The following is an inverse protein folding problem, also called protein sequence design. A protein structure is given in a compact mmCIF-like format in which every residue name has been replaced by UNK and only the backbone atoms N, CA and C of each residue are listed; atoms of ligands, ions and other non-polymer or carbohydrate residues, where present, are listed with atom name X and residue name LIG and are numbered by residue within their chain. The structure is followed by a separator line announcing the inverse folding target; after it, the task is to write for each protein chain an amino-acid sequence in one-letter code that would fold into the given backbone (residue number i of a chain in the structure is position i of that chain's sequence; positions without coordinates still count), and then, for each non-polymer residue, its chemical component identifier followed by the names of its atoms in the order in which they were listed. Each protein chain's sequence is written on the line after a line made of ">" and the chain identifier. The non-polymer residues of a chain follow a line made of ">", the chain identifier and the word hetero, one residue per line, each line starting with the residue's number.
data_IF_630915070608
#
_entry.id   IF_630915070608
#
_cell.length_a   1.000
_cell.length_b   1.000
_cell.length_c   1.000
_cell.angle_alpha   90.00
_cell.angle_beta   90.00
_cell.angle_gamma   90.00
#
_symmetry.space_group_name_H-M   'P 1'
#
loop_
_entity.id
_entity.type
_entity.pdbx_description
1 polymer ?
#
# COMPACT_ATOMS: atom_id res chain seq x y z
N UNK A 1 -29.96 11.49 75.00
CA UNK A 1 -29.61 12.54 73.73
C UNK A 1 -29.02 12.39 72.55
N UNK A 2 -28.96 11.95 71.72
CA UNK A 2 -28.06 11.15 70.85
C UNK A 2 -28.43 12.72 69.64
N UNK A 3 -26.78 13.22 69.40
CA UNK A 3 -26.30 14.50 68.38
C UNK A 3 -25.95 14.28 67.52
N UNK A 4 -26.46 13.58 66.13
CA UNK A 4 -26.12 13.40 64.95
C UNK A 4 -25.06 14.68 64.00
N UNK A 5 -24.17 14.46 64.26
CA UNK A 5 -23.64 15.05 63.47
C UNK A 5 -23.73 14.72 61.93
N UNK A 6 -23.91 16.33 61.61
CA UNK A 6 -24.11 15.86 59.61
C UNK A 6 -22.54 16.11 59.40
N UNK A 7 -21.64 15.53 59.21
CA UNK A 7 -21.23 15.67 58.11
C UNK A 7 -21.16 15.83 56.99
N UNK A 8 -21.29 16.90 56.44
CA UNK A 8 -21.28 17.32 54.46
C UNK A 8 -20.11 16.98 54.09
N UNK A 9 -20.27 15.74 53.57
CA UNK A 9 -19.14 15.46 52.52
C UNK A 9 -19.12 15.86 51.37
N UNK A 10 -18.80 17.02 50.78
CA UNK A 10 -18.29 17.87 49.79
C UNK A 10 -17.52 16.96 48.80
N UNK A 11 -18.40 16.08 48.06
CA UNK A 11 -17.07 15.89 47.25
C UNK A 11 -16.90 16.83 46.12
N UNK A 12 -15.47 16.98 45.47
CA UNK A 12 -15.18 17.55 44.64
C UNK A 12 -14.75 16.83 43.47
N UNK A 13 -15.65 17.00 42.53
CA UNK A 13 -15.30 16.62 41.57
C UNK A 13 -14.41 16.86 41.17
N UNK A 14 -13.09 16.32 40.59
CA UNK A 14 -12.19 16.88 40.14
C UNK A 14 -12.55 16.44 38.67
N UNK A 15 -12.81 17.36 37.75
CA UNK A 15 -12.85 17.21 36.82
C UNK A 15 -11.50 17.08 35.52
N UNK A 16 -11.22 15.97 35.57
CA UNK A 16 -9.87 15.26 34.58
C UNK A 16 -10.05 15.99 33.24
N UNK A 17 -9.33 16.72 32.71
CA UNK A 17 -9.47 16.98 31.13
C UNK A 17 -9.54 15.81 30.66
N UNK A 18 -10.33 14.80 30.39
CA UNK A 18 -9.54 13.96 28.97
C UNK A 18 -9.31 14.92 27.79
N UNK A 19 -7.85 14.90 27.98
CA UNK A 19 -7.11 15.51 26.44
C UNK A 19 -7.36 14.22 26.10
N UNK A 20 -8.39 14.39 24.55
CA UNK A 20 -8.47 13.50 23.77
C UNK A 20 -7.29 13.89 22.91
N UNK A 21 -6.23 13.08 23.06
CA UNK A 21 -5.06 13.14 22.15
C UNK A 21 -6.12 12.16 20.50
N UNK A 22 -6.55 13.13 19.36
CA UNK A 22 -6.77 12.41 17.89
C UNK A 22 -5.73 11.52 17.73
N UNK A 23 -5.78 10.29 17.63
CA UNK A 23 -4.73 9.39 17.01
C UNK A 23 -4.84 9.88 15.52
N UNK A 24 -3.70 10.24 14.71
CA UNK A 24 -4.04 10.68 13.71
C UNK A 24 -4.98 9.20 12.84
N UNK A 25 -5.71 9.59 12.40
CA UNK A 25 -6.61 8.78 11.53
C UNK A 25 -5.39 7.92 10.85
N UNK A 26 -5.33 6.75 10.67
CA UNK A 26 -4.73 5.87 9.90
C UNK A 26 -4.97 6.55 8.76
N UNK A 27 -3.91 6.69 7.98
CA UNK A 27 -3.68 6.75 6.53
C UNK A 27 -4.11 5.58 5.94
N UNK A 28 -4.83 5.60 4.70
CA UNK A 28 -5.44 4.02 4.29
C UNK A 28 -3.92 3.33 4.17
N UNK A 29 -3.80 2.54 4.96
CA UNK A 29 -2.24 1.92 5.37
C UNK A 29 -1.91 1.02 3.91
N UNK A 30 -0.79 1.25 3.38
CA UNK A 30 -0.59 0.23 2.38
C UNK A 30 -0.97 -1.02 2.87
N UNK A 31 -1.86 -1.57 2.85
CA UNK A 31 -2.20 -2.77 3.46
C UNK A 31 -0.63 -3.55 3.37
N UNK A 32 0.37 -3.64 4.38
CA UNK A 32 1.55 -4.53 4.19
C UNK A 32 1.37 -5.98 3.43
N UNK A 33 1.64 -6.19 2.76
CA UNK A 33 1.41 -7.15 2.14
C UNK A 33 2.82 -8.27 2.76
N UNK A 34 2.76 -9.59 3.65
CA UNK A 34 2.98 -10.76 4.17
C UNK A 34 3.28 -11.80 2.87
N UNK A 35 3.40 -11.61 1.77
CA UNK A 35 2.95 -12.60 0.65
C UNK A 35 4.59 -12.06 0.30
N UNK A 36 5.84 -13.38 0.10
CA UNK A 36 6.99 -12.76 -0.61
C UNK A 36 6.32 -12.83 -2.24
N UNK A 37 7.09 -11.78 -2.78
CA UNK A 37 6.99 -11.54 -4.10
C UNK A 37 8.34 -12.17 -5.01
N UNK A 38 8.08 -12.51 -6.07
CA UNK A 38 9.54 -13.02 -7.07
C UNK A 38 9.31 -12.09 -8.23
N UNK A 39 10.57 -11.71 -8.76
CA UNK A 39 10.40 -11.23 -10.24
C UNK A 39 10.11 -12.29 -11.13
N UNK A 40 9.06 -11.81 -12.09
CA UNK A 40 8.95 -12.77 -13.36
C UNK A 40 9.00 -12.17 -14.42
N UNK A 41 9.75 -12.64 -15.73
CA UNK A 41 9.74 -12.64 -17.06
C UNK A 41 8.29 -12.01 -17.99
N UNK A 42 8.02 -10.49 -17.42
CA UNK A 42 6.45 -10.74 -18.46
C UNK A 42 6.49 -8.88 -18.76
N UNK A 43 5.79 -8.63 -19.92
CA UNK A 43 5.80 -7.05 -20.15
C UNK A 43 5.03 -6.68 -19.68
N UNK A 44 4.03 -7.08 -18.56
CA UNK A 44 2.95 -6.36 -17.93
C UNK A 44 3.34 -6.54 -15.87
N UNK A 45 3.01 -7.77 -15.81
CA UNK A 45 3.54 -8.37 -14.97
C UNK A 45 5.16 -8.07 -14.29
N UNK A 46 5.34 -7.75 -13.11
CA UNK A 46 6.53 -7.31 -12.12
C UNK A 46 7.01 -8.57 -11.46
N UNK A 47 6.35 -8.84 -10.43
CA UNK A 47 6.07 -9.61 -9.34
C UNK A 47 4.83 -10.65 -9.05
N UNK A 48 5.24 -11.30 -8.89
CA UNK A 48 4.16 -12.43 -8.75
C UNK A 48 4.26 -13.23 -7.14
N UNK A 49 3.47 -12.99 -6.07
CA UNK A 49 3.19 -14.07 -4.78
C UNK A 49 2.45 -14.63 -4.36
N UNK A 50 2.29 -16.14 -3.88
CA UNK A 50 1.19 -17.04 -3.43
C UNK A 50 1.35 -17.00 -2.19
N UNK A 51 0.43 -16.94 -1.56
CA UNK A 51 -0.08 -17.49 -0.09
C UNK A 51 -0.75 -19.10 -0.29
N UNK A 52 -0.43 -20.63 -0.43
CA UNK A 52 -0.75 -22.01 -0.49
C UNK A 52 -1.88 -21.87 0.66
N UNK A 53 -1.22 -21.15 1.69
CA UNK A 53 -2.14 -21.58 2.79
C UNK A 53 -3.60 -21.00 3.02
N UNK A 54 -3.64 -19.60 2.41
CA UNK A 54 -4.45 -18.57 1.93
C UNK A 54 -5.20 -18.53 1.16
N UNK A 55 -4.86 -19.42 -0.07
CA UNK A 55 -5.44 -19.18 -1.25
C UNK A 55 -5.15 -17.86 -2.03
N UNK A 56 -4.23 -16.96 -1.74
CA UNK A 56 -3.56 -16.06 -2.25
C UNK A 56 -2.91 -15.60 -3.05
N UNK A 57 -3.05 -15.20 -4.42
CA UNK A 57 -1.93 -14.87 -5.26
C UNK A 57 -2.15 -13.68 -5.22
N UNK A 58 -1.18 -12.56 -5.26
CA UNK A 58 -0.37 -11.21 -5.41
C UNK A 58 0.47 -10.86 -6.72
N UNK A 59 -0.35 -10.08 -7.39
CA UNK A 59 0.33 -9.55 -8.39
C UNK A 59 0.88 -8.40 -8.48
N UNK A 60 1.94 -7.81 -8.68
CA UNK A 60 2.64 -6.38 -9.13
C UNK A 60 2.98 -6.25 -10.38
N UNK A 61 2.38 -5.31 -10.93
CA UNK A 61 2.30 -5.04 -11.93
C UNK A 61 3.38 -3.89 -12.56
N UNK A 62 3.84 -3.88 -13.56
CA UNK A 62 4.86 -2.96 -14.33
C UNK A 62 5.09 -1.33 -13.82
N UNK A 63 3.85 -1.08 -13.86
CA UNK A 63 3.50 0.65 -13.33
C UNK A 63 3.16 0.60 -11.79
N UNK A 64 3.71 -0.23 -10.80
CA UNK A 64 3.74 -0.45 -9.68
C UNK A 64 2.75 -0.31 -8.60
N UNK A 65 1.01 -0.90 -9.61
CA UNK A 65 0.05 -1.38 -8.44
C UNK A 65 0.17 -2.87 -8.15
N UNK A 66 -0.22 -3.08 -7.14
CA UNK A 66 -0.51 -4.50 -6.47
C UNK A 66 -1.81 -4.75 -6.26
N UNK A 67 -2.23 -5.84 -7.10
CA UNK A 67 -3.57 -6.64 -6.30
C UNK A 67 -3.04 -7.98 -6.08
N UNK A 68 -4.08 -7.93 -5.22
CA UNK A 68 -4.42 -9.74 -4.53
C UNK A 68 -6.01 -10.24 -5.06
N UNK A 69 -5.63 -11.40 -5.57
CA UNK A 69 -6.69 -12.11 -5.98
C UNK A 69 -6.64 -13.41 -4.83
N UNK A 70 -8.01 -13.72 -4.28
CA UNK A 70 -8.86 -14.10 -3.61
C UNK A 70 -9.35 -15.71 -3.85
N UNK A 71 -8.95 -16.80 -3.42
CA UNK A 71 -9.49 -17.89 -3.81
C UNK A 71 -9.22 -18.83 -4.94
N UNK A 72 -7.61 -18.22 -4.73
CA UNK A 72 -7.05 -18.81 -6.04
C UNK A 72 -6.94 -20.32 -5.77
N UNK A 73 -6.39 -21.54 -6.79
CA UNK A 73 -5.97 -22.84 -6.41
C UNK A 73 -4.69 -22.80 -6.72
N UNK A 74 -3.90 -23.75 -6.15
CA UNK A 74 -2.05 -23.41 -6.24
C UNK A 74 -1.91 -24.02 -7.56
N UNK A 75 -2.82 -24.77 -8.23
CA UNK A 75 -2.71 -25.15 -9.87
C UNK A 75 -2.86 -23.90 -10.41
N UNK A 76 -3.71 -22.77 -10.73
CA UNK A 76 -3.48 -21.85 -11.37
C UNK A 76 -2.57 -20.81 -11.14
N UNK A 77 -1.88 -20.83 -9.82
CA UNK A 77 -0.89 -20.33 -9.60
C UNK A 77 0.14 -21.15 -10.39
N UNK A 78 0.58 -22.02 -10.45
CA UNK A 78 1.44 -23.51 -11.35
C UNK A 78 1.76 -22.54 -12.48
N UNK A 79 0.47 -22.97 -13.21
CA UNK A 79 0.18 -22.31 -14.97
C UNK A 79 0.37 -21.08 -15.36
N UNK A 80 0.36 -20.00 -14.48
CA UNK A 80 0.71 -18.60 -14.32
C UNK A 80 2.56 -18.75 -14.28
N UNK A 81 3.21 -19.45 -13.40
CA UNK A 81 4.57 -19.22 -13.33
C UNK A 81 5.22 -20.02 -14.48
N UNK A 82 3.93 -21.37 -15.32
CA UNK A 82 4.73 -21.59 -16.10
C UNK A 82 4.40 -21.64 -18.05
N UNK A 83 3.27 -20.57 -17.60
CA UNK A 83 2.91 -19.66 -19.11
C UNK A 83 4.21 -18.85 -19.63
N UNK A 84 4.30 -19.07 -20.82
CA UNK A 84 4.98 -18.56 -21.85
C UNK A 84 4.86 -17.20 -21.83
N UNK A 85 3.52 -16.90 -21.89
CA UNK A 85 2.75 -15.24 -21.76
C UNK A 85 2.46 -15.13 -20.22
N UNK A 86 2.67 -14.60 -19.38
CA UNK A 86 2.24 -14.64 -18.31
C UNK A 86 1.14 -13.61 -17.97
N UNK A 87 1.15 -12.25 -18.83
CA UNK A 87 0.58 -11.50 -18.95
C UNK A 87 -1.08 -11.57 -20.09
N UNK A 88 -0.76 -12.65 -20.61
CA UNK A 88 -2.11 -13.44 -21.65
C UNK A 88 -2.58 -14.03 -20.96
N UNK A 89 -2.30 -15.40 -19.98
CA UNK A 89 -2.50 -16.02 -19.02
C UNK A 89 -3.37 -14.93 -18.44
N UNK A 90 -2.73 -14.48 -17.34
CA UNK A 90 -3.37 -12.95 -16.42
C UNK A 90 -4.91 -12.74 -16.99
N UNK A 91 -4.84 -12.15 -18.18
CA UNK A 91 -6.01 -11.63 -18.66
C UNK A 91 -7.01 -12.39 -19.25
N UNK A 92 -6.67 -13.83 -19.27
CA UNK A 92 -8.07 -15.20 -19.75
C UNK A 92 -8.23 -15.75 -18.51
N UNK A 93 -7.15 -15.98 -17.89
CA UNK A 93 -7.25 -16.66 -16.52
C UNK A 93 -7.64 -16.72 -15.10
N UNK A 94 -7.53 -15.05 -15.21
CA UNK A 94 -7.21 -14.31 -13.42
C UNK A 94 -7.84 -13.24 -13.92
N UNK A 95 -7.88 -12.36 -14.32
CA UNK A 95 -8.43 -11.59 -14.36
C UNK A 95 -10.20 -11.45 -14.37
N UNK A 96 -10.92 -11.07 -13.70
CA UNK A 96 -12.23 -11.18 -13.73
C UNK A 96 -12.64 -12.69 -13.24
N UNK A 97 -12.44 -13.46 -13.19
CA UNK A 97 -12.29 -14.48 -12.71
C UNK A 97 -12.27 -15.05 -11.03
N UNK A 98 -11.41 -14.49 -10.47
CA UNK A 98 -11.31 -14.29 -9.29
C UNK A 98 -11.77 -12.56 -8.48
N UNK A 99 -11.84 -12.90 -7.13
CA UNK A 99 -12.28 -11.23 -6.51
C UNK A 99 -10.60 -10.50 -6.31
N UNK A 100 -10.68 -9.70 -6.50
CA UNK A 100 -9.75 -8.97 -6.58
C UNK A 100 -9.08 -7.79 -5.51
N UNK A 101 -8.35 -7.10 -5.26
CA UNK A 101 -8.42 -6.00 -3.50
C UNK A 101 -6.79 -5.54 -4.29
N UNK A 102 -7.00 -3.99 -4.20
CA UNK A 102 -6.25 -3.37 -4.84
C UNK A 102 -5.44 -3.17 -3.41
N UNK A 103 -4.14 -3.79 -3.55
CA UNK A 103 -3.31 -3.17 -2.44
C UNK A 103 -2.53 -2.24 -2.66
N UNK A 104 -2.16 -1.74 -3.29
CA UNK A 104 -0.90 -0.53 -3.78
C UNK A 104 -1.40 0.07 -5.24
N UNK A 105 -1.80 1.24 -5.32
CA UNK A 105 -2.44 2.03 -6.83
C UNK A 105 -1.10 1.90 -7.65
N UNK A 106 -1.41 2.31 -9.21
CA UNK A 106 -0.22 2.51 -9.89
C UNK A 106 0.70 3.54 -9.15
N UNK A 107 1.73 3.66 -9.14
CA UNK A 107 2.89 4.84 -8.89
C UNK A 107 2.70 5.55 -10.63
N UNK A 108 2.11 7.22 -10.25
CA UNK A 108 2.53 7.79 -11.62
C UNK A 108 4.31 7.45 -11.68
N UNK A 109 4.34 7.08 -12.79
CA UNK A 109 6.37 7.25 -12.66
C UNK A 109 6.37 9.18 -12.89
N UNK A 110 6.62 9.53 -11.69
CA UNK A 110 7.86 10.17 -11.88
C UNK A 110 8.41 10.78 -12.80
N UNK A 111 8.22 10.99 -14.06
CA UNK A 111 9.93 11.58 -15.00
C UNK A 111 10.49 11.93 -14.17
N UNK A 112 11.67 12.11 -14.00
CA UNK A 112 13.04 12.86 -13.45
C UNK A 112 12.59 14.08 -14.71
N UNK A 113 11.81 15.18 -13.94
CA UNK A 113 12.34 16.49 -14.54
C UNK A 113 13.62 16.56 -14.31
N UNK A 114 14.24 16.02 -15.44
CA UNK A 114 15.81 17.17 -15.54
C UNK A 114 15.43 18.58 -15.17
N UNK A 115 16.29 18.73 -13.84
CA UNK A 115 16.10 20.43 -13.75
C UNK A 115 16.60 20.76 -15.01
N UNK A 116 16.80 22.17 -15.30
CA UNK A 116 17.36 22.71 -15.70
C UNK A 116 18.47 23.56 -15.42
N UNK A 117 19.50 22.58 -15.17
CA UNK A 117 20.73 23.01 -14.61
C UNK A 117 21.31 24.21 -14.98
N UNK A 118 20.97 25.26 -14.41
CA UNK A 118 22.13 26.29 -14.32
C UNK A 118 22.17 26.71 -16.20
N UNK A 119 21.21 27.49 -16.61
CA UNK A 119 21.81 29.00 -17.34
C UNK A 119 23.32 29.22 -16.82
N UNK A 120 24.66 28.87 -17.32
CA UNK A 120 26.13 29.35 -17.35
C UNK A 120 26.08 31.00 -17.83
N UNK A 121 25.55 31.82 -17.02
CA UNK A 121 26.31 32.86 -17.65
C UNK A 121 27.69 32.82 -18.68
N UNK A 122 27.46 33.34 -19.99
CA UNK A 122 28.97 33.44 -20.44
C UNK A 122 28.65 34.95 -20.61
N UNK A 123 29.80 35.32 -19.45
CA UNK A 123 30.50 36.74 -19.67
C UNK A 123 30.61 37.49 -21.35
N UNK A 124 30.69 38.19 -21.39
CA UNK A 124 31.10 38.45 -22.65
C UNK A 124 32.49 39.62 -21.95
N UNK A 125 33.01 38.55 -22.38
CA UNK A 125 34.72 40.16 -22.71
C UNK A 125 34.42 40.69 -23.79
N UNK A 126 34.69 41.92 -23.80
CA UNK A 126 35.29 42.49 -24.63
C UNK A 126 36.45 42.68 -25.25
N UNK A 127 36.55 42.91 -26.19
CA UNK A 127 38.26 42.88 -26.47
C UNK A 127 37.88 43.93 -27.63
N UNK A 128 38.66 45.54 -27.70
CA UNK A 128 38.80 46.32 -28.90
C UNK A 128 39.88 45.25 -29.85
#
# INVERSE_FOLDING_TARGET
>A
MLRISLAVFVAMLDAIPVAYCAEPSPTPDHIISRIPRQPVQSTAIAKVGYSKRRRILEIEFVNGAVYRYLDVPSAVYRDLMSAESKARFYDFKIKGHYRSVLIRPPQKQQVPTKSPASAQSYGAAGHE
#
